data_IF_127910886447
#
_entry.id   IF_127910886447
#
_cell.length_a   1.000
_cell.length_b   1.000
_cell.length_c   1.000
_cell.angle_alpha   90.00
_cell.angle_beta   90.00
_cell.angle_gamma   90.00
#
_symmetry.space_group_name_H-M   'P 1'
#
loop_
_entity.id
_entity.type
_entity.pdbx_description
1 polymer ?
#
# COMPACT_ATOMS: atom_id res chain seq x y z
N UNK A 1 49.95 15.80 5.00
CA UNK A 1 50.69 15.68 5.99
C UNK A 1 50.14 15.11 7.30
N UNK A 2 50.99 13.85 8.18
CA UNK A 2 50.47 13.63 9.29
C UNK A 2 51.73 13.56 10.25
N UNK A 3 50.93 13.80 11.34
CA UNK A 3 51.87 14.14 12.84
C UNK A 3 51.25 13.34 13.77
N UNK A 4 51.44 12.44 14.45
CA UNK A 4 51.13 12.22 15.84
C UNK A 4 51.19 12.61 16.87
N UNK A 5 50.78 12.51 18.36
CA UNK A 5 50.77 12.95 19.47
C UNK A 5 50.00 12.65 20.36
N UNK A 6 50.59 13.13 21.69
CA UNK A 6 49.60 13.14 22.57
C UNK A 6 48.56 14.12 23.47
N UNK A 7 47.16 14.00 23.68
CA UNK A 7 46.37 14.69 23.82
C UNK A 7 46.69 15.78 25.25
N UNK A 8 46.93 17.23 24.97
CA UNK A 8 47.22 18.01 25.98
C UNK A 8 46.01 18.64 26.69
N UNK A 9 45.95 17.96 28.02
CA UNK A 9 44.37 19.03 28.72
C UNK A 9 45.30 19.71 29.52
N UNK A 10 44.54 21.10 30.04
CA UNK A 10 44.93 21.53 31.74
C UNK A 10 44.03 20.37 32.94
N UNK A 11 44.77 20.31 33.88
CA UNK A 11 44.56 19.85 35.26
C UNK A 11 45.08 20.63 36.14
N UNK A 12 43.97 21.56 36.61
CA UNK A 12 45.11 22.44 38.21
C UNK A 12 46.08 23.28 37.51
N UNK A 13 45.89 23.74 36.61
CA UNK A 13 46.99 24.91 35.51
C UNK A 13 48.01 24.14 35.23
N UNK A 14 48.57 23.02 35.52
CA UNK A 14 49.66 22.24 34.83
C UNK A 14 48.78 21.12 33.38
N UNK A 15 49.88 21.64 32.64
CA UNK A 15 49.67 20.62 31.08
C UNK A 15 49.90 19.14 31.88
N UNK A 16 48.91 18.31 31.42
CA UNK A 16 49.14 17.12 31.63
C UNK A 16 48.65 15.89 30.36
N UNK A 17 49.67 15.15 29.82
CA UNK A 17 49.28 14.70 28.37
C UNK A 17 48.81 13.30 28.89
N UNK A 18 47.71 13.20 27.72
CA UNK A 18 46.62 11.77 27.75
C UNK A 18 47.69 10.40 27.74
N UNK A 19 47.40 9.53 28.17
CA UNK A 19 48.31 8.52 27.77
C UNK A 19 47.91 7.55 26.65
N UNK A 20 46.98 7.84 25.61
CA UNK A 20 46.98 7.39 24.41
C UNK A 20 47.48 8.15 23.36
N UNK A 21 48.51 7.57 22.64
CA UNK A 21 48.68 8.46 21.10
C UNK A 21 47.27 8.57 20.12
N UNK A 22 47.27 9.75 19.71
CA UNK A 22 46.36 10.40 18.38
C UNK A 22 47.17 10.47 16.83
N UNK A 23 46.72 10.46 15.73
CA UNK A 23 47.14 10.59 14.62
C UNK A 23 46.37 11.67 14.02
N UNK A 24 46.89 12.95 13.22
CA UNK A 24 46.51 13.49 12.49
C UNK A 24 47.03 13.24 11.44
N UNK A 25 45.51 12.81 10.23
CA UNK A 25 46.42 12.43 8.66
C UNK A 25 45.45 13.33 7.86
N UNK A 26 45.79 14.09 6.63
CA UNK A 26 45.07 14.10 5.37
C UNK A 26 45.40 13.07 4.48
N UNK A 27 44.50 12.27 4.33
CA UNK A 27 44.48 11.53 3.28
C UNK A 27 44.46 12.63 1.55
N UNK A 28 45.51 11.38 0.66
CA UNK A 28 44.95 12.24 -0.58
C UNK A 28 43.60 12.05 -1.11
N UNK A 29 43.31 13.39 -1.54
CA UNK A 29 41.95 13.36 -1.61
C UNK A 29 41.22 14.41 -0.99
N UNK A 30 41.26 14.34 0.30
CA UNK A 30 41.04 14.83 1.39
C UNK A 30 40.90 16.12 1.54
N UNK A 31 39.79 17.25 1.87
CA UNK A 31 40.20 18.73 2.01
C UNK A 31 40.33 18.46 3.61
N UNK A 32 40.12 17.82 4.20
CA UNK A 32 40.15 17.71 5.73
C UNK A 32 41.03 16.88 6.57
N UNK A 33 41.30 17.57 7.90
CA UNK A 33 41.96 16.90 8.28
C UNK A 33 41.53 15.48 9.53
N UNK A 34 41.40 14.48 9.38
CA UNK A 34 41.13 13.34 10.56
C UNK A 34 42.13 13.01 11.69
N UNK A 35 41.17 13.24 12.89
CA UNK A 35 42.07 13.16 13.93
C UNK A 35 41.36 11.91 14.23
N UNK A 36 42.43 10.62 14.52
CA UNK A 36 42.43 9.03 14.42
C UNK A 36 42.63 9.08 15.79
N UNK A 37 42.06 8.18 16.57
CA UNK A 37 42.75 7.84 18.23
C UNK A 37 43.70 6.21 17.84
N UNK A 38 45.03 5.91 17.87
CA UNK A 38 45.57 4.96 17.77
C UNK A 38 45.71 4.08 18.60
N UNK A 39 44.86 4.48 20.22
CA UNK A 39 44.93 2.97 21.29
C UNK A 39 46.04 2.60 21.98
N UNK A 40 47.27 3.74 21.45
CA UNK A 40 48.54 2.95 22.03
C UNK A 40 49.19 3.52 22.92
N UNK A 41 50.40 3.31 23.91
CA UNK A 41 50.83 4.13 25.03
C UNK A 41 52.09 4.30 24.44
N UNK A 42 52.77 3.97 23.66
CA UNK A 42 54.07 3.55 23.41
C UNK A 42 54.27 4.69 21.76
N UNK A 43 55.39 4.76 21.72
CA UNK A 43 55.44 6.08 20.34
C UNK A 43 55.65 5.06 19.16
N UNK A 44 56.76 4.19 19.26
CA UNK A 44 56.99 2.67 18.39
C UNK A 44 55.52 2.09 17.47
N UNK A 45 55.09 1.50 18.65
CA UNK A 45 53.96 1.25 18.31
C UNK A 45 52.53 2.08 17.85
N UNK A 46 52.58 3.18 18.45
CA UNK A 46 51.39 4.55 16.93
C UNK A 46 52.49 4.46 16.41
N UNK A 47 53.73 4.73 16.04
CA UNK A 47 54.28 5.03 14.37
C UNK A 47 53.65 4.21 13.62
N UNK A 48 53.83 2.79 13.97
CA UNK A 48 53.43 1.35 13.08
C UNK A 48 52.38 1.47 13.45
N UNK A 49 51.06 1.51 14.14
CA UNK A 49 49.79 1.59 13.42
C UNK A 49 49.50 2.73 12.56
N UNK A 50 50.14 3.69 12.52
CA UNK A 50 49.67 4.88 11.73
C UNK A 50 50.37 4.73 10.39
N UNK A 51 51.81 3.48 10.48
CA UNK A 51 52.29 3.01 8.71
C UNK A 51 50.76 1.87 8.53
N UNK A 52 50.45 1.52 9.72
CA UNK A 52 49.58 0.20 8.66
C UNK A 52 47.93 1.08 8.44
N UNK A 53 48.09 2.08 8.65
CA UNK A 53 46.75 2.91 8.60
C UNK A 53 46.58 3.61 6.88
N UNK A 54 47.72 3.98 7.12
CA UNK A 54 48.28 4.79 5.23
C UNK A 54 47.77 3.42 4.41
N UNK A 55 49.02 2.51 5.26
CA UNK A 55 49.33 1.73 3.87
C UNK A 55 47.59 1.37 3.82
N UNK A 56 46.14 0.58 4.27
CA UNK A 56 45.61 0.04 4.75
C UNK A 56 44.49 1.32 3.44
N UNK A 57 44.65 2.30 3.65
CA UNK A 57 43.81 3.70 3.11
C UNK A 57 44.16 3.78 1.29
N UNK A 58 45.84 3.39 1.40
CA UNK A 58 46.17 3.24 0.08
C UNK A 58 46.14 2.28 -0.57
N UNK A 59 45.61 0.83 -0.37
CA UNK A 59 45.17 0.07 -0.58
C UNK A 59 43.85 -0.11 -0.69
N UNK A 60 42.91 0.72 -0.04
CA UNK A 60 41.72 0.83 -0.33
C UNK A 60 41.40 1.85 -1.29
N UNK A 61 42.13 3.25 -1.63
CA UNK A 61 41.73 4.45 -2.53
C UNK A 61 41.79 3.71 -4.13
N UNK A 62 43.14 2.24 -3.77
CA UNK A 62 43.22 1.92 -5.54
C UNK A 62 42.38 0.40 -5.44
N UNK A 63 41.67 -0.21 -4.33
CA UNK A 63 41.04 -1.14 -4.95
C UNK A 63 41.30 -2.20 -4.61
N UNK A 64 42.51 -2.64 -4.15
CA UNK A 64 43.14 -3.74 -3.56
C UNK A 64 42.49 -4.28 -2.51
N UNK A 65 42.11 -3.21 -1.54
CA UNK A 65 41.40 -3.53 -0.12
C UNK A 65 40.15 -3.34 -0.10
N UNK A 66 39.50 -3.63 0.45
CA UNK A 66 37.75 -3.28 0.68
C UNK A 66 37.58 -2.25 1.68
N UNK A 67 36.83 -1.24 1.54
CA UNK A 67 36.54 -0.37 2.53
C UNK A 67 36.86 -1.03 3.96
N UNK A 68 37.18 -0.11 5.03
CA UNK A 68 37.30 -0.60 6.29
C UNK A 68 35.78 -0.75 7.30
N UNK A 69 34.86 -0.33 6.68
CA UNK A 69 33.43 -0.21 6.69
C UNK A 69 32.84 -1.62 6.81
N UNK A 70 33.18 -2.17 4.98
CA UNK A 70 32.63 -2.94 4.82
C UNK A 70 33.67 -4.36 5.28
N UNK A 71 34.61 -3.85 5.86
CA UNK A 71 35.13 -5.58 6.15
C UNK A 71 34.64 -5.60 7.56
N UNK A 72 34.99 -4.34 8.55
CA UNK A 72 34.38 -5.11 9.59
C UNK A 72 32.63 -5.30 9.75
N UNK A 73 31.61 -4.82 8.86
CA UNK A 73 30.62 -5.57 8.61
C UNK A 73 30.74 -7.01 8.23
N UNK A 74 31.39 -7.17 7.40
CA UNK A 74 31.52 -8.61 6.80
C UNK A 74 31.86 -9.73 7.94
N UNK A 75 32.48 -9.20 9.10
CA UNK A 75 33.16 -10.11 10.27
C UNK A 75 31.81 -10.09 11.18
N UNK A 76 31.23 -9.03 11.20
CA UNK A 76 30.09 -8.73 12.14
C UNK A 76 28.66 -9.69 11.52
N UNK A 77 28.03 -10.66 12.77
CA UNK A 77 27.04 -11.15 12.01
C UNK A 77 25.88 -10.70 11.68
N UNK A 78 25.51 -11.17 10.56
CA UNK A 78 24.14 -10.98 9.98
C UNK A 78 22.99 -10.33 10.91
N UNK A 79 22.53 -11.06 12.29
CA UNK A 79 21.75 -10.54 13.00
C UNK A 79 22.13 -9.56 14.06
N UNK A 80 23.18 -8.70 13.90
CA UNK A 80 23.40 -7.95 14.75
C UNK A 80 22.77 -6.62 13.76
N UNK A 81 23.35 -6.33 12.43
CA UNK A 81 22.85 -5.47 11.59
C UNK A 81 21.73 -5.40 11.14
N UNK A 82 20.90 -6.83 11.37
CA UNK A 82 19.30 -6.79 11.50
C UNK A 82 18.54 -5.98 13.04
N UNK A 83 19.21 -6.16 14.33
CA UNK A 83 18.60 -5.60 15.12
C UNK A 83 18.80 -4.05 14.97
N UNK A 84 19.77 -3.36 14.19
CA UNK A 84 20.35 -1.98 14.10
C UNK A 84 19.09 -1.59 13.24
N UNK A 85 19.01 -2.33 11.87
CA UNK A 85 17.81 -2.02 11.42
C UNK A 85 16.32 -1.98 11.52
N UNK A 86 15.71 -3.21 12.20
CA UNK A 86 14.85 -2.93 12.88
C UNK A 86 14.37 -1.88 13.48
N UNK A 87 15.51 -1.49 14.89
CA UNK A 87 15.58 -0.36 15.33
C UNK A 87 15.34 1.15 14.60
N UNK A 88 15.85 0.94 13.47
CA UNK A 88 15.44 2.01 12.82
C UNK A 88 14.53 2.32 11.94
N UNK A 89 13.72 1.28 11.57
CA UNK A 89 12.52 1.20 11.24
C UNK A 89 11.49 1.32 12.40
N UNK A 90 11.91 1.07 13.59
CA UNK A 90 11.01 1.45 14.76
C UNK A 90 11.10 3.03 14.89
N UNK A 91 11.66 3.58 14.98
CA UNK A 91 12.74 5.11 14.89
C UNK A 91 11.63 5.95 13.83
N UNK A 92 11.76 4.97 12.78
CA UNK A 92 10.97 6.22 11.30
C UNK A 92 9.84 5.76 11.55
N UNK A 93 9.14 5.36 12.54
CA UNK A 93 7.58 5.50 12.53
C UNK A 93 6.66 4.77 12.13
N UNK A 94 7.87 3.75 11.64
CA UNK A 94 6.82 2.77 10.99
C UNK A 94 6.05 1.82 12.00
N UNK A 95 4.57 1.22 11.00
CA UNK A 95 3.36 0.58 11.74
C UNK A 95 4.27 -0.85 12.62
N UNK A 96 3.73 -1.03 13.51
CA UNK A 96 4.25 -2.40 14.60
C UNK A 96 3.72 -3.70 13.78
N UNK A 97 2.98 -3.77 13.22
CA UNK A 97 2.60 -4.76 12.07
C UNK A 97 3.65 -4.96 11.10
N UNK A 98 4.21 -4.04 10.43
CA UNK A 98 5.21 -4.47 9.16
C UNK A 98 6.38 -4.43 9.84
N UNK A 99 6.77 -3.60 10.71
CA UNK A 99 8.48 -4.16 11.51
C UNK A 99 8.29 -5.93 11.88
N UNK A 100 7.21 -6.26 12.58
CA UNK A 100 6.84 -7.54 13.14
C UNK A 100 7.04 -8.34 11.57
N UNK A 101 6.52 -8.31 10.66
CA UNK A 101 6.20 -8.42 9.24
C UNK A 101 8.36 -8.95 8.53
N UNK A 102 8.77 -8.00 8.71
CA UNK A 102 10.04 -7.95 8.22
C UNK A 102 11.13 -8.71 9.41
N UNK A 103 10.72 -8.63 10.68
CA UNK A 103 11.61 -9.18 11.82
C UNK A 103 11.37 -11.06 11.25
N UNK A 104 9.64 -11.35 10.83
CA UNK A 104 9.05 -12.32 10.96
C UNK A 104 10.27 -12.98 9.41
N UNK A 105 10.04 -12.10 8.37
CA UNK A 105 10.23 -12.78 7.51
C UNK A 105 11.42 -13.22 7.16
N UNK A 106 12.65 -11.89 7.63
CA UNK A 106 14.23 -11.81 7.56
C UNK A 106 14.91 -12.89 8.20
N UNK A 107 14.26 -13.08 9.25
CA UNK A 107 14.47 -14.27 10.91
C UNK A 107 14.53 -15.65 10.11
N UNK A 108 13.59 -15.23 9.43
CA UNK A 108 12.65 -17.16 8.95
C UNK A 108 13.89 -17.21 8.28
N UNK A 109 14.46 -16.65 7.19
CA UNK A 109 15.53 -16.45 5.28
C UNK A 109 16.63 -16.73 6.47
N UNK A 110 16.93 -16.20 7.38
CA UNK A 110 18.03 -15.43 7.59
C UNK A 110 18.64 -17.67 8.77
N UNK A 111 17.61 -18.02 9.26
CA UNK A 111 17.65 -19.11 10.03
C UNK A 111 17.60 -20.70 8.65
N UNK A 112 16.94 -20.33 8.11
CA UNK A 112 16.09 -21.65 7.25
C UNK A 112 17.41 -21.78 5.84
N UNK A 113 18.37 -20.51 5.52
CA UNK A 113 18.98 -20.47 4.42
C UNK A 113 20.57 -20.78 5.00
N UNK A 114 20.48 -20.76 6.59
CA UNK A 114 21.48 -20.34 6.99
C UNK A 114 22.75 -19.20 7.00
N UNK A 115 22.22 -18.05 6.57
CA UNK A 115 22.61 -17.19 6.60
C UNK A 115 23.22 -16.18 7.90
N UNK A 116 24.49 -16.13 8.24
CA UNK A 116 25.39 -16.04 9.57
C UNK A 116 26.03 -14.82 9.45
N UNK A 117 26.17 -14.30 8.07
CA UNK A 117 26.50 -12.96 7.75
C UNK A 117 26.47 -12.51 6.32
N UNK A 118 26.93 -11.26 5.71
CA UNK A 118 26.58 -10.94 4.73
C UNK A 118 26.94 -11.56 3.14
N UNK A 119 28.41 -12.18 3.67
CA UNK A 119 28.24 -13.22 2.65
C UNK A 119 28.01 -14.47 2.12
N UNK A 120 26.93 -14.62 3.25
CA UNK A 120 26.47 -15.97 3.06
C UNK A 120 25.45 -15.20 2.15
N UNK A 121 24.91 -14.74 2.05
CA UNK A 121 23.74 -14.16 1.60
C UNK A 121 23.54 -13.99 0.38
N UNK A 122 22.82 -15.07 -0.55
CA UNK A 122 23.42 -15.51 -2.36
C UNK A 122 22.27 -15.40 -2.67
N UNK A 123 21.78 -15.37 -4.24
CA UNK A 123 20.85 -15.54 -4.79
C UNK A 123 20.84 -17.04 -5.21
N UNK A 124 21.42 -17.86 -5.10
CA UNK A 124 21.17 -19.39 -5.03
C UNK A 124 20.31 -20.06 -4.35
N UNK A 125 20.90 -19.75 -2.68
CA UNK A 125 20.58 -20.57 -1.36
C UNK A 125 19.05 -19.70 -1.34
N UNK A 126 18.47 -18.68 -2.20
CA UNK A 126 17.05 -17.63 -1.78
C UNK A 126 16.25 -18.72 -2.92
N UNK A 127 17.01 -19.69 -3.68
CA UNK A 127 15.97 -19.92 -4.96
C UNK A 127 15.73 -21.27 -4.05
N UNK A 128 17.26 -21.77 -4.10
CA UNK A 128 16.69 -23.46 -3.32
C UNK A 128 15.57 -23.14 -2.65
N UNK A 129 15.98 -22.25 -1.35
CA UNK A 129 14.83 -22.57 -0.27
C UNK A 129 13.81 -22.17 -0.89
N UNK A 130 13.00 -21.30 -1.84
CA UNK A 130 11.78 -21.18 -2.25
C UNK A 130 11.37 -22.14 -3.36
N UNK A 131 12.38 -22.60 -3.29
CA UNK A 131 11.33 -24.12 -4.39
C UNK A 131 10.85 -24.97 -3.68
N UNK A 132 11.62 -25.10 -2.31
CA UNK A 132 10.77 -26.44 -1.37
C UNK A 132 10.20 -25.54 -0.41
N UNK A 133 9.55 -24.88 -0.60
CA UNK A 133 8.55 -23.83 0.08
C UNK A 133 6.86 -23.87 -0.63
N UNK A 134 5.90 -25.03 0.32
CA UNK A 134 4.53 -24.63 -0.10
C UNK A 134 4.21 -23.32 -0.33
N UNK A 135 4.58 -22.37 0.07
CA UNK A 135 4.11 -21.16 0.23
C UNK A 135 3.29 -20.72 -0.79
N UNK A 136 2.50 -19.95 -0.58
CA UNK A 136 1.28 -19.34 -1.89
C UNK A 136 2.44 -18.12 -2.70
N UNK A 137 2.86 -17.83 -3.98
CA UNK A 137 3.82 -16.66 -4.77
C UNK A 137 3.55 -15.63 -3.73
N UNK A 138 2.64 -15.10 -3.75
CA UNK A 138 2.40 -13.67 -2.90
C UNK A 138 3.49 -13.77 -1.75
N UNK A 139 3.32 -14.65 -0.37
CA UNK A 139 3.85 -14.59 0.45
C UNK A 139 5.47 -15.09 0.29
N UNK A 140 6.25 -16.01 -0.62
CA UNK A 140 7.23 -15.92 -0.91
C UNK A 140 7.73 -14.59 -1.43
N UNK A 141 7.16 -13.71 -2.43
CA UNK A 141 7.83 -12.61 -2.87
C UNK A 141 7.23 -10.97 -1.71
N UNK A 142 7.03 -11.60 -0.50
CA UNK A 142 6.93 -10.79 0.69
C UNK A 142 8.56 -11.13 1.79
N UNK A 143 8.59 -12.74 1.18
CA UNK A 143 10.04 -12.64 2.33
C UNK A 143 11.47 -12.01 1.35
N UNK A 144 11.07 -12.18 -0.36
CA UNK A 144 12.28 -11.68 -1.33
C UNK A 144 12.49 -9.56 -0.74
N UNK A 145 11.04 -9.45 -0.82
CA UNK A 145 10.85 -8.06 -0.76
C UNK A 145 11.57 -7.61 1.29
N UNK A 146 10.92 -7.92 1.82
CA UNK A 146 11.57 -7.54 2.81
C UNK A 146 13.08 -7.64 3.51
N UNK A 147 13.57 -8.91 2.90
CA UNK A 147 15.24 -9.23 2.49
C UNK A 147 15.76 -8.22 2.08
N UNK A 148 15.33 -7.56 0.55
CA UNK A 148 15.84 -6.58 -0.26
C UNK A 148 15.95 -5.87 0.41
N UNK A 149 14.76 -5.59 1.28
CA UNK A 149 15.38 -3.85 1.96
C UNK A 149 15.93 -3.65 2.94
N UNK A 150 16.44 -5.00 3.84
CA UNK A 150 17.60 -4.96 4.85
C UNK A 150 18.34 -4.96 4.08
N UNK A 151 18.72 -5.57 2.88
CA UNK A 151 19.97 -5.85 2.06
C UNK A 151 20.29 -4.09 1.45
N UNK A 152 19.58 -3.43 0.71
CA UNK A 152 19.21 -2.07 0.44
C UNK A 152 19.59 -1.32 1.27
N UNK A 153 19.57 -1.08 2.61
CA UNK A 153 19.86 -0.51 3.95
C UNK A 153 21.19 -0.64 3.64
N UNK A 154 21.92 -1.91 3.92
CA UNK A 154 23.37 -2.56 4.26
C UNK A 154 23.56 -1.55 2.86
N UNK A 155 23.44 -1.69 1.49
CA UNK A 155 23.94 -1.12 0.52
C UNK A 155 24.13 0.61 0.90
N UNK A 156 22.97 0.82 1.32
CA UNK A 156 23.04 2.32 1.46
C UNK A 156 24.44 2.81 2.45
N UNK A 157 24.45 2.38 3.97
CA UNK A 157 25.65 2.29 4.54
C UNK A 157 26.64 1.97 3.96
N UNK A 158 27.18 1.76 2.80
CA UNK A 158 28.27 0.76 2.69
C UNK A 158 28.71 -0.45 3.15
N UNK A 159 28.04 -1.23 4.18
CA UNK A 159 28.17 -2.76 4.32
C UNK A 159 28.53 -3.72 3.60
N UNK A 160 27.63 -3.31 2.23
CA UNK A 160 27.98 -4.34 1.19
C UNK A 160 27.62 -3.35 -0.19
N UNK A 161 28.58 -3.84 -1.07
CA UNK A 161 28.94 -3.29 -2.53
C UNK A 161 27.77 -3.05 -3.22
N UNK A 162 26.88 -4.07 -3.32
CA UNK A 162 25.94 -4.31 -3.90
C UNK A 162 24.64 -5.90 -3.13
N UNK A 163 23.41 -4.95 -3.33
CA UNK A 163 22.14 -6.08 -3.14
C UNK A 163 22.20 -7.51 -3.78
N UNK A 164 23.20 -8.74 -3.50
CA UNK A 164 23.05 -9.85 -4.05
C UNK A 164 21.65 -10.51 -4.58
N UNK A 165 20.89 -10.17 -3.82
CA UNK A 165 19.41 -10.49 -4.18
C UNK A 165 18.51 -9.30 -5.60
N UNK A 166 19.46 -8.64 -5.48
CA UNK A 166 18.83 -6.88 -6.19
C UNK A 166 18.12 -7.50 -7.91
N UNK A 167 18.54 -8.58 -8.75
CA UNK A 167 18.16 -9.44 -9.19
C UNK A 167 17.38 -10.42 -9.49
N UNK A 168 17.10 -11.24 -8.42
CA UNK A 168 16.14 -12.16 -8.34
C UNK A 168 14.88 -11.96 -8.32
N UNK A 169 13.96 -12.47 -9.29
CA UNK A 169 12.75 -12.13 -9.82
C UNK A 169 11.39 -12.66 -8.83
N UNK A 170 10.49 -12.18 -8.80
CA UNK A 170 9.17 -12.39 -8.07
C UNK A 170 8.19 -13.41 -8.93
N UNK A 171 8.11 -14.15 -7.97
CA UNK A 171 6.62 -14.80 -8.80
C UNK A 171 5.66 -14.57 -8.89
N UNK A 172 4.64 -15.14 -10.49
CA UNK A 172 3.90 -14.71 -10.90
C UNK A 172 3.16 -14.76 -9.80
N UNK A 173 2.07 -13.71 -9.56
CA UNK A 173 1.16 -14.36 -8.72
C UNK A 173 -0.29 -14.23 -9.72
N UNK A 174 -0.43 -13.55 -10.55
CA UNK A 174 -1.96 -13.19 -11.41
C UNK A 174 -2.20 -14.96 -11.69
N UNK A 175 -3.86 -15.03 -11.59
CA UNK A 175 -4.10 -16.39 -12.03
C UNK A 175 -3.68 -17.30 -10.74
N UNK A 176 -3.15 -17.28 -9.81
CA UNK A 176 -2.50 -18.33 -8.93
C UNK A 176 -3.36 -18.05 -7.47
N UNK A 177 -4.39 -16.94 -7.63
CA UNK A 177 -4.52 -17.07 -6.30
C UNK A 177 -5.81 -17.93 -5.88
N UNK A 178 -5.52 -18.66 -4.63
CA UNK A 178 -5.83 -20.02 -4.31
C UNK A 178 -7.14 -19.20 -3.35
N UNK A 179 -7.37 -17.57 -3.13
CA UNK A 179 -8.61 -17.14 -2.55
C UNK A 179 -9.30 -15.88 -2.98
N UNK A 180 -9.62 -16.35 -3.99
CA UNK A 180 -10.36 -14.83 -4.62
C UNK A 180 -11.93 -14.28 -3.35
N UNK A 181 -11.95 -12.69 -3.39
CA UNK A 181 -13.38 -12.55 -2.43
C UNK A 181 -14.08 -12.87 -3.73
N UNK A 182 -15.64 -13.03 -3.21
CA UNK A 182 -16.62 -12.38 -3.73
C UNK A 182 -17.14 -11.63 -3.09
N UNK A 183 -18.24 -10.90 -3.71
CA UNK A 183 -19.59 -10.05 -3.31
C UNK A 183 -20.47 -10.97 -2.39
N UNK A 184 -21.42 -10.71 -1.27
CA UNK A 184 -22.17 -11.20 -0.89
C UNK A 184 -23.64 -10.77 -1.98
N UNK A 185 -24.70 -11.44 -2.34
CA UNK A 185 -25.66 -12.10 -2.50
C UNK A 185 -26.72 -10.80 -2.13
N UNK A 186 -28.02 -10.32 -2.55
CA UNK A 186 -29.23 -9.49 -2.00
C UNK A 186 -29.38 -10.34 -1.18
N UNK A 187 -29.86 -11.54 -0.56
CA UNK A 187 -30.32 -12.27 0.42
C UNK A 187 -29.46 -12.55 1.28
N UNK A 188 -28.14 -12.61 1.15
CA UNK A 188 -27.23 -12.83 2.05
C UNK A 188 -27.03 -11.65 2.58
N UNK A 189 -26.85 -10.69 2.11
CA UNK A 189 -27.04 -9.18 3.05
C UNK A 189 -28.18 -9.44 4.10
N UNK A 190 -29.85 -9.42 3.42
CA UNK A 190 -30.83 -9.38 4.72
C UNK A 190 -30.64 -10.40 5.19
N UNK A 191 -30.50 -11.68 4.99
CA UNK A 191 -29.73 -12.36 6.19
C UNK A 191 -29.30 -12.27 7.31
N UNK A 192 -27.64 -11.54 6.94
CA UNK A 192 -27.19 -11.28 7.91
C UNK A 192 -27.37 -10.02 9.00
N UNK A 193 -28.16 -9.04 7.78
CA UNK A 193 -28.26 -8.05 8.90
C UNK A 193 -29.64 -8.40 10.02
N UNK A 194 -30.34 -9.54 9.89
CA UNK A 194 -31.49 -10.00 10.48
C UNK A 194 -30.87 -10.39 11.71
N UNK A 195 -29.78 -11.05 11.50
CA UNK A 195 -28.86 -11.91 12.83
C UNK A 195 -28.21 -10.69 13.50
N UNK A 196 -27.93 -9.87 12.82
CA UNK A 196 -26.85 -8.71 13.31
C UNK A 196 -26.59 -8.14 14.47
N UNK A 197 -28.10 -7.93 15.17
CA UNK A 197 -28.61 -7.43 16.60
C UNK A 197 -27.59 -6.29 16.55
N UNK A 198 -27.32 -6.25 17.68
CA UNK A 198 -26.10 -5.00 18.40
C UNK A 198 -25.06 -4.76 17.26
N UNK A 199 -24.93 -5.09 16.29
CA UNK A 199 -23.56 -5.18 15.39
C UNK A 199 -24.48 -4.89 14.19
N UNK A 200 -25.58 -4.16 13.97
CA UNK A 200 -26.59 -3.90 12.88
C UNK A 200 -25.83 -2.78 12.10
N UNK A 201 -25.61 -1.35 13.07
CA UNK A 201 -24.58 -0.46 12.85
C UNK A 201 -23.40 -0.41 11.82
N UNK A 202 -22.64 -1.24 12.30
CA UNK A 202 -21.53 -2.13 12.10
C UNK A 202 -21.91 -2.47 10.44
N UNK A 203 -22.10 -3.46 10.05
CA UNK A 203 -22.26 -3.86 9.34
C UNK A 203 -23.04 -2.99 7.95
N UNK A 204 -24.22 -2.35 8.51
CA UNK A 204 -24.58 -1.29 7.60
C UNK A 204 -23.41 -0.16 7.17
N UNK A 205 -23.25 0.34 8.54
CA UNK A 205 -21.72 1.18 7.69
C UNK A 205 -20.45 0.53 7.23
N UNK A 206 -20.22 -0.45 6.85
CA UNK A 206 -19.47 -1.32 5.93
C UNK A 206 -19.96 -1.55 4.79
N UNK A 207 -21.56 -2.10 4.43
CA UNK A 207 -21.81 -2.73 3.36
C UNK A 207 -22.59 -0.58 2.87
N UNK A 208 -22.69 0.09 3.31
CA UNK A 208 -23.32 1.15 2.60
C UNK A 208 -22.06 2.72 2.43
N UNK A 209 -20.60 2.37 2.47
CA UNK A 209 -19.36 3.12 2.70
C UNK A 209 -18.20 2.47 1.90
N UNK A 210 -18.32 0.86 2.36
CA UNK A 210 -17.01 0.22 1.91
C UNK A 210 -16.06 0.81 2.51
N UNK A 211 -16.10 1.43 4.04
CA UNK A 211 -14.35 1.98 5.13
C UNK A 211 -13.95 0.61 5.34
N UNK A 212 -12.62 0.30 5.60
CA UNK A 212 -11.98 -0.67 5.55
C UNK A 212 -12.23 -0.84 7.50
N UNK A 213 -12.36 -2.11 7.58
CA UNK A 213 -12.26 -3.05 8.60
C UNK A 213 -11.06 -2.13 9.88
N UNK A 214 -10.16 -1.72 9.77
CA UNK A 214 -9.12 -0.92 10.65
C UNK A 214 -9.52 0.44 11.03
N UNK A 215 -10.35 0.94 9.62
CA UNK A 215 -10.63 2.37 9.82
C UNK A 215 -12.12 2.95 10.52
N UNK A 216 -12.57 1.72 10.36
CA UNK A 216 -14.28 1.44 11.39
C UNK A 216 -13.83 1.34 12.67
N UNK A 217 -12.96 0.36 13.13
CA UNK A 217 -12.46 0.34 14.39
C UNK A 217 -11.89 1.39 15.12
N UNK A 218 -11.71 2.19 14.42
CA UNK A 218 -11.00 3.60 15.15
C UNK A 218 -11.59 5.14 14.87
N UNK A 219 -13.25 5.10 14.06
CA UNK A 219 -14.10 6.05 14.05
C UNK A 219 -14.35 6.46 15.70
N UNK A 220 -14.19 7.46 15.42
CA UNK A 220 -14.93 8.30 16.79
C UNK A 220 -16.13 9.58 16.43
N UNK A 221 -16.56 9.58 17.58
CA UNK A 221 -18.25 10.96 17.43
C UNK A 221 -18.28 11.56 16.44
N UNK A 222 -16.93 12.14 17.12
CA UNK A 222 -16.01 13.37 16.01
C UNK A 222 -16.41 13.18 14.47
N UNK A 223 -15.62 12.23 13.88
CA UNK A 223 -15.66 11.67 13.04
C UNK A 223 -17.24 12.04 12.04
N UNK A 224 -18.44 11.61 12.39
CA UNK A 224 -19.69 11.74 12.33
C UNK A 224 -20.47 13.01 12.52
N UNK A 225 -20.72 13.57 10.96
CA UNK A 225 -21.60 14.06 11.20
C UNK A 225 -23.07 14.17 10.69
N UNK A 226 -24.10 13.46 11.64
CA UNK A 226 -25.22 13.06 11.40
C UNK A 226 -26.27 14.17 11.18
N UNK A 227 -26.40 15.32 11.48
CA UNK A 227 -27.26 16.39 11.50
C UNK A 227 -27.24 17.26 10.55
N UNK A 228 -28.30 17.87 9.75
CA UNK A 228 -27.42 18.64 8.96
C UNK A 228 -28.46 17.64 7.63
N UNK A 229 -28.49 19.06 6.56
CA UNK A 229 -28.51 18.20 4.81
C UNK A 229 -27.74 17.56 4.41
N UNK A 230 -26.44 17.48 4.88
CA UNK A 230 -25.88 16.57 4.20
C UNK A 230 -24.78 15.65 5.22
N UNK A 231 -25.63 14.95 6.08
CA UNK A 231 -25.02 13.51 6.89
C UNK A 231 -23.79 13.21 6.31
N UNK A 232 -22.77 13.31 7.30
CA UNK A 232 -21.11 12.25 6.83
C UNK A 232 -20.70 11.81 7.39
N UNK A 233 -19.51 10.45 7.02
CA UNK A 233 -17.95 10.61 8.16
C UNK A 233 -16.98 10.33 7.50
N UNK A 234 -16.43 11.26 8.35
CA UNK A 234 -14.69 11.67 7.82
C UNK A 234 -13.82 10.72 8.56
N UNK A 235 -13.28 9.53 7.47
CA UNK A 235 -12.13 9.30 8.22
C UNK A 235 -10.93 10.04 7.78
N UNK A 236 -10.51 10.39 8.84
CA UNK A 236 -9.06 11.02 9.01
C UNK A 236 -8.09 10.80 8.68
N UNK A 237 -6.89 11.71 7.68
CA UNK A 237 -5.75 11.28 7.40
C UNK A 237 -4.81 10.25 8.50
N UNK A 238 -5.17 10.05 10.24
CA UNK A 238 -4.38 9.28 10.91
C UNK A 238 -4.81 7.86 10.58
N UNK A 239 -5.73 7.98 10.52
CA UNK A 239 -6.48 6.53 10.30
C UNK A 239 -7.04 6.15 8.96
N UNK A 240 -7.19 6.34 7.94
CA UNK A 240 -6.56 6.22 6.61
C UNK A 240 -5.27 5.44 6.28
N UNK A 241 -5.39 4.31 5.67
CA UNK A 241 -4.30 3.78 5.01
C UNK A 241 -3.20 4.54 4.41
N UNK A 242 -3.84 4.88 3.52
CA UNK A 242 -3.13 6.14 2.28
C UNK A 242 -2.81 7.25 2.71
N UNK A 243 -3.09 7.60 4.07
CA UNK A 243 -2.79 8.67 4.91
C UNK A 243 -3.34 10.39 4.49
N UNK A 244 -4.52 10.08 3.94
CA UNK A 244 -5.17 11.11 3.38
C UNK A 244 -6.83 11.15 3.75
N UNK A 245 -7.30 12.72 4.31
CA UNK A 245 -8.50 12.50 4.58
C UNK A 245 -9.64 12.16 3.55
N UNK A 246 -10.66 11.71 3.75
CA UNK A 246 -11.65 11.78 2.83
C UNK A 246 -13.11 11.79 4.03
N UNK A 247 -14.30 12.35 2.82
CA UNK A 247 -15.46 12.57 3.60
C UNK A 247 -16.30 12.00 2.93
N UNK A 248 -17.13 11.04 3.56
CA UNK A 248 -18.16 9.99 2.58
C UNK A 248 -19.92 10.64 2.94
N UNK A 249 -20.55 10.80 2.13
CA UNK A 249 -22.26 10.57 2.52
C UNK A 249 -22.49 9.74 3.01
N UNK A 250 -23.38 9.68 4.00
CA UNK A 250 -24.16 8.57 4.36
C UNK A 250 -25.82 8.14 4.13
N UNK A 251 -26.21 7.04 3.43
CA UNK A 251 -27.20 6.74 3.48
C UNK A 251 -28.11 7.04 5.01
N UNK A 252 -29.40 7.54 4.21
CA UNK A 252 -30.14 7.38 5.52
C UNK A 252 -30.60 6.44 6.47
N UNK A 253 -30.74 5.44 6.13
CA UNK A 253 -31.04 4.18 6.80
C UNK A 253 -29.40 3.56 8.04
N UNK A 254 -28.23 3.98 7.56
CA UNK A 254 -27.34 4.59 8.34
C UNK A 254 -26.97 5.30 9.10
N UNK A 255 -27.39 6.52 9.20
CA UNK A 255 -28.04 7.44 10.03
C UNK A 255 -28.90 7.27 11.02
N UNK A 256 -29.82 7.12 10.48
CA UNK A 256 -30.90 6.36 11.82
C UNK A 256 -30.09 5.62 12.39
N UNK A 257 -29.43 4.05 12.20
CA UNK A 257 -28.58 3.19 12.99
C UNK A 257 -27.53 4.09 13.62
N UNK A 258 -27.41 4.57 13.16
CA UNK A 258 -26.07 5.56 14.37
C UNK A 258 -26.51 6.30 15.36
N UNK A 259 -27.29 7.03 14.41
CA UNK A 259 -28.54 7.95 15.53
C UNK A 259 -28.78 7.22 17.04
N UNK A 260 -29.25 5.85 16.64
CA UNK A 260 -29.85 5.02 17.32
C UNK A 260 -28.44 4.16 18.57
N UNK A 261 -27.58 4.06 18.52
CA UNK A 261 -26.84 4.17 19.40
C UNK A 261 -26.05 4.76 19.82
N UNK A 262 -26.37 6.55 19.60
CA UNK A 262 -25.15 7.45 20.07
C UNK A 262 -25.68 7.75 21.30
N UNK A 263 -24.86 7.35 22.33
CA UNK A 263 -25.27 7.77 23.72
C UNK A 263 -25.78 9.38 24.44
N UNK A 264 -26.44 9.73 24.88
CA UNK A 264 -27.27 10.76 25.00
C UNK A 264 -25.59 11.91 25.79
N UNK A 265 -25.20 11.29 26.72
CA UNK A 265 -23.94 11.93 27.00
C UNK A 265 -22.59 11.67 26.12
N UNK A 266 -22.37 11.74 24.71
CA UNK A 266 -21.52 11.64 24.10
C UNK A 266 -20.47 12.06 24.13
N UNK A 267 -19.34 11.63 24.11
CA UNK A 267 -18.08 12.18 24.33
C UNK A 267 -17.86 12.68 22.29
N UNK A 268 -17.11 13.52 22.53
CA UNK A 268 -16.80 13.36 20.74
C UNK A 268 -15.18 12.66 20.44
N UNK A 269 -14.90 12.70 21.32
CA UNK A 269 -13.54 11.87 21.04
C UNK A 269 -13.66 10.52 21.43
N UNK A 270 -14.31 10.06 21.56
CA UNK A 270 -14.88 8.53 22.22
C UNK A 270 -15.39 7.78 20.88
N UNK A 271 -14.76 6.36 20.83
CA UNK A 271 -15.11 5.71 19.76
C UNK A 271 -16.91 5.20 19.55
N UNK A 272 -16.86 5.39 18.21
CA UNK A 272 -18.37 4.73 17.98
C UNK A 272 -18.76 3.33 18.19
N UNK A 273 -17.80 2.23 18.03
CA UNK A 273 -18.44 1.53 18.32
C UNK A 273 -17.38 0.37 19.24
N UNK A 274 -17.27 1.04 20.44
CA UNK A 274 -16.24 0.99 21.65
C UNK A 274 -16.81 -0.47 22.31
N UNK A 275 -16.27 -2.01 22.32
CA UNK A 275 -16.72 -2.82 22.89
C UNK A 275 -17.92 -3.40 21.60
N UNK A 276 -18.28 -2.78 20.85
CA UNK A 276 -18.87 -3.37 19.80
C UNK A 276 -18.64 -4.45 18.59
N UNK A 277 -17.04 -3.82 18.36
CA UNK A 277 -16.81 -4.07 16.85
C UNK A 277 -16.48 -5.91 17.27
N UNK A 278 -17.21 -6.53 16.30
CA UNK A 278 -16.51 -7.92 16.22
C UNK A 278 -15.28 -8.58 15.83
N UNK A 279 -14.83 -9.68 16.74
CA UNK A 279 -13.37 -10.43 16.27
C UNK A 279 -14.18 -11.41 15.03
N UNK A 280 -12.92 -11.86 14.34
CA UNK A 280 -13.02 -12.68 13.07
C UNK A 280 -14.25 -14.11 13.83
N UNK A 281 -13.83 -14.39 14.74
CA UNK A 281 -14.71 -15.50 15.46
C UNK A 281 -16.06 -15.52 15.93
N UNK A 282 -16.73 -14.09 15.90
CA UNK A 282 -17.82 -13.71 16.26
C UNK A 282 -18.52 -13.13 14.69
N UNK A 283 -18.06 -12.82 14.11
CA UNK A 283 -18.13 -12.31 13.12
C UNK A 283 -18.74 -13.78 11.93
N UNK A 284 -17.63 -14.72 12.06
CA UNK A 284 -17.95 -16.03 11.35
C UNK A 284 -18.75 -16.46 12.22
N UNK A 285 -19.39 -16.41 13.02
CA UNK A 285 -20.87 -16.90 14.10
C UNK A 285 -22.09 -16.00 13.54
N UNK A 286 -21.64 -15.07 13.42
CA UNK A 286 -22.75 -14.00 12.69
C UNK A 286 -23.42 -14.75 10.90
N UNK A 287 -22.25 -14.75 10.36
CA UNK A 287 -22.43 -15.60 9.05
C UNK A 287 -23.00 -17.07 9.18
N UNK A 288 -22.73 -17.62 9.86
CA UNK A 288 -23.26 -19.03 9.77
C UNK A 288 -25.08 -19.01 10.45
N UNK A 289 -24.50 -17.85 11.45
CA UNK A 289 -26.36 -17.56 12.27
C UNK A 289 -27.13 -17.22 11.07
N UNK A 290 -26.55 -16.81 9.71
CA UNK A 290 -27.26 -16.41 8.97
C UNK A 290 -27.31 -17.27 7.56
N UNK A 291 -26.77 -18.06 7.54
CA UNK A 291 -27.11 -19.71 6.50
C UNK A 291 -26.10 -19.20 5.66
N UNK A 292 -25.07 -18.44 5.75
CA UNK A 292 -24.19 -18.21 4.99
C UNK A 292 -22.80 -18.81 5.13
N UNK A 293 -22.38 -19.44 3.80
CA UNK A 293 -20.95 -20.32 4.00
C UNK A 293 -19.96 -19.06 3.33
N UNK A 294 -18.94 -19.32 4.67
CA UNK A 294 -17.73 -18.37 3.98
C UNK A 294 -16.47 -18.72 3.46
N UNK A 295 -16.85 -19.89 3.36
CA UNK A 295 -15.53 -20.30 2.56
C UNK A 295 -15.21 -20.98 1.02
N UNK A 296 -14.27 -20.38 0.36
CA UNK A 296 -14.84 -20.58 -1.10
C UNK A 296 -14.91 -22.31 -1.45
N UNK A 297 -15.83 -22.48 -1.71
CA UNK A 297 -16.30 -23.47 -2.66
C UNK A 297 -16.24 -23.45 -4.18
N UNK A 298 -14.96 -22.89 -4.38
CA UNK A 298 -15.15 -22.54 -5.92
C UNK A 298 -15.58 -21.00 -6.89
N UNK A 299 -16.77 -20.83 -6.23
CA UNK A 299 -16.93 -19.16 -6.07
C UNK A 299 -15.79 -18.00 -5.38
N UNK A 300 -15.13 -18.41 -4.56
CA UNK A 300 -14.58 -17.41 -3.69
C UNK A 300 -15.25 -17.27 -2.11
N UNK A 301 -14.65 -16.71 -1.22
CA UNK A 301 -14.74 -16.79 0.02
C UNK A 301 -15.20 -15.32 0.45
N UNK A 302 -15.85 -15.45 1.16
CA UNK A 302 -16.67 -14.59 2.20
C UNK A 302 -15.90 -13.95 3.59
N UNK A 303 -15.29 -12.54 3.73
CA UNK A 303 -14.75 -12.40 4.88
C UNK A 303 -15.62 -10.97 5.00
N UNK A 304 -14.51 -9.90 6.22
CA UNK A 304 -14.83 -8.74 6.59
C UNK A 304 -14.58 -7.93 5.20
N UNK A 305 -13.94 -8.31 4.66
CA UNK A 305 -13.72 -6.93 3.57
C UNK A 305 -14.02 -7.13 2.29
N UNK A 306 -14.77 -8.31 2.14
CA UNK A 306 -16.25 -8.65 1.47
C UNK A 306 -17.16 -7.62 1.32
N UNK A 307 -17.42 -6.77 2.26
CA UNK A 307 -18.57 -5.92 2.52
C UNK A 307 -18.31 -4.89 1.29
N UNK A 308 -17.09 -4.37 1.13
CA UNK A 308 -16.21 -3.73 0.45
C UNK A 308 -16.11 -3.76 -1.12
N UNK A 309 -15.86 -5.13 -0.93
CA UNK A 309 -16.08 -5.73 -2.46
C UNK A 309 -17.64 -5.77 -2.80
N UNK A 310 -18.36 -6.29 -2.10
CA UNK A 310 -19.72 -5.94 -2.09
C UNK A 310 -20.85 -4.46 -2.78
N UNK A 311 -20.20 -3.55 -1.76
CA UNK A 311 -20.44 -2.06 -1.90
C UNK A 311 -19.93 -1.43 -3.85
N UNK A 312 -18.66 -1.57 -3.92
CA UNK A 312 -18.07 -1.67 -4.91
C UNK A 312 -18.95 -2.22 -6.38
N UNK A 313 -19.32 -3.03 -5.68
CA UNK A 313 -19.91 -4.28 -6.88
C UNK A 313 -21.17 -3.40 -7.43
N UNK A 314 -21.71 -3.05 -5.93
CA UNK A 314 -23.22 -2.98 -6.08
C UNK A 314 -23.48 -1.01 -7.02
N UNK A 315 -22.31 -0.45 -6.54
CA UNK A 315 -22.05 0.81 -7.49
C UNK A 315 -21.80 0.84 -8.79
N UNK A 316 -21.99 0.00 -9.46
CA UNK A 316 -21.52 -0.13 -10.80
C UNK A 316 -22.30 0.00 -11.65
N UNK A 317 -23.38 -1.14 -11.60
CA UNK A 317 -24.74 -0.19 -12.52
C UNK A 317 -25.17 1.01 -12.29
N UNK A 318 -25.33 1.50 -10.79
CA UNK A 318 -26.11 2.82 -10.83
C UNK A 318 -25.27 4.37 -10.83
N UNK A 319 -23.65 3.76 -11.16
CA UNK A 319 -22.85 4.95 -11.08
C UNK A 319 -22.49 4.83 -12.45
N UNK A 320 -22.93 6.28 -13.19
CA UNK A 320 -22.86 6.35 -14.27
C UNK A 320 -21.08 6.56 -14.73
N UNK A 321 -20.90 7.09 -13.82
CA UNK A 321 -19.16 7.75 -13.64
C UNK A 321 -17.97 6.81 -13.10
N UNK A 322 -17.25 5.92 -13.83
CA UNK A 322 -15.89 5.29 -12.53
C UNK A 322 -15.37 6.34 -11.53
N UNK A 323 -15.13 7.86 -12.09
CA UNK A 323 -14.71 8.68 -10.90
C UNK A 323 -15.54 9.01 -9.66
N UNK A 324 -16.70 8.62 -9.76
CA UNK A 324 -17.64 9.16 -8.63
C UNK A 324 -17.46 7.81 -7.88
N UNK A 325 -17.52 6.36 -8.76
CA UNK A 325 -17.49 5.15 -8.09
C UNK A 325 -16.03 5.03 -6.98
N UNK A 326 -14.62 5.70 -7.71
CA UNK A 326 -13.78 6.13 -7.29
C UNK A 326 -13.53 6.55 -6.28
N UNK A 327 -14.34 7.96 -6.11
CA UNK A 327 -14.48 8.84 -5.20
C UNK A 327 -15.11 8.44 -3.82
N UNK A 328 -16.17 7.31 -4.09
CA UNK A 328 -16.95 6.58 -3.03
C UNK A 328 -16.14 5.69 -2.76
N UNK A 329 -15.37 5.00 -3.47
CA UNK A 329 -14.47 3.73 -2.53
C UNK A 329 -12.94 4.37 -2.25
N UNK A 330 -12.90 5.61 -2.23
CA UNK A 330 -11.65 6.33 -2.00
C UNK A 330 -10.89 5.62 -2.50
N UNK A 331 -10.55 5.45 -3.54
CA UNK A 331 -9.85 4.72 -4.47
C UNK A 331 -8.96 5.74 -5.18
N UNK A 332 -7.83 6.05 -5.71
CA UNK A 332 -6.56 6.75 -6.44
C UNK A 332 -6.80 5.86 -7.82
N UNK A 333 -6.43 4.73 -7.97
CA UNK A 333 -6.10 3.99 -8.93
C UNK A 333 -7.28 3.44 -9.46
N UNK A 334 -8.00 3.60 -10.61
CA UNK A 334 -9.01 2.64 -10.65
C UNK A 334 -8.58 0.95 -11.47
N UNK A 335 -7.62 0.65 -11.54
CA UNK A 335 -6.81 -0.27 -11.54
C UNK A 335 -8.27 -1.17 -10.20
N UNK A 336 -7.73 -0.45 -8.91
CA UNK A 336 -8.13 -1.05 -7.62
C UNK A 336 -9.68 -1.20 -8.18
N UNK A 337 -10.98 -0.44 -8.33
CA UNK A 337 -11.80 -0.43 -8.21
C UNK A 337 -12.35 -1.24 -9.70
N UNK A 338 -11.72 -1.53 -10.77
CA UNK A 338 -12.02 -2.48 -11.70
C UNK A 338 -11.61 -3.98 -11.57
N UNK A 339 -10.74 -4.19 -11.23
CA UNK A 339 -10.20 -5.66 -10.99
C UNK A 339 -10.00 -6.05 -9.42
N UNK A 340 -10.26 -5.29 -8.93
CA UNK A 340 -9.71 -6.18 -7.16
C UNK A 340 -11.76 -5.80 -6.39
N UNK A 341 -12.05 -5.07 -6.28
CA UNK A 341 -13.38 -4.69 -6.36
C UNK A 341 -14.67 -4.38 -6.69
N UNK A 342 -14.51 -4.99 -7.92
CA UNK A 342 -15.80 -5.14 -8.43
C UNK A 342 -15.84 -6.98 -9.09
N UNK A 343 -16.57 -7.69 -8.13
CA UNK A 343 -17.13 -9.03 -8.83
C UNK A 343 -18.04 -9.15 -9.65
N UNK A 344 -17.31 -9.59 -11.19
CA UNK A 344 -17.79 -9.12 -12.62
C UNK A 344 -18.84 -10.35 -12.54
N UNK A 345 -19.34 -11.37 -11.62
CA UNK A 345 -19.96 -12.21 -12.26
C UNK A 345 -21.78 -12.20 -11.53
N UNK A 346 -21.55 -10.51 -10.55
CA UNK A 346 -22.56 -10.15 -10.42
C UNK A 346 -23.36 -8.67 -11.05
N UNK A 347 -22.37 -8.47 -11.99
CA UNK A 347 -22.72 -7.31 -13.04
C UNK A 347 -23.45 -7.81 -14.17
N UNK A 348 -24.72 -6.78 -14.10
CA UNK A 348 -25.76 -7.32 -15.29
C UNK A 348 -24.94 -7.06 -16.68
N UNK A 349 -24.58 -8.52 -16.76
CA UNK A 349 -23.97 -8.69 -18.19
C UNK A 349 -24.67 -8.79 -19.31
N UNK A 350 -26.04 -9.71 -18.73
CA UNK A 350 -27.01 -10.16 -19.58
C UNK A 350 -28.20 -9.05 -20.10
N UNK A 351 -28.35 -8.13 -19.24
CA UNK A 351 -29.25 -7.13 -19.46
C UNK A 351 -28.64 -5.76 -20.54
N UNK A 352 -26.72 -5.88 -20.72
CA UNK A 352 -26.20 -5.24 -21.24
C UNK A 352 -25.37 -5.25 -22.26
N UNK A 353 -25.66 -6.89 -22.80
CA UNK A 353 -25.86 -7.30 -23.82
C UNK A 353 -27.02 -7.46 -25.56
N UNK A 354 -27.94 -7.00 -24.12
CA UNK A 354 -28.74 -6.88 -24.56
C UNK A 354 -29.02 -5.02 -25.58
N UNK A 355 -28.40 -4.38 -24.93
CA UNK A 355 -28.41 -2.98 -25.37
C UNK A 355 -28.24 -2.69 -27.31
N UNK A 356 -26.76 -3.14 -27.47
CA UNK A 356 -26.08 -3.41 -28.84
C UNK A 356 -27.94 -3.76 -29.62
N UNK A 357 -28.21 -3.35 -30.14
CA UNK A 357 -29.30 -3.21 -31.65
C UNK A 357 -28.80 -3.10 -32.78
N UNK A 358 -28.89 -4.11 -33.60
CA UNK A 358 -27.86 -4.18 -34.88
C UNK A 358 -29.10 -3.95 -35.68
N UNK A 359 -29.95 -3.40 -36.31
CA UNK A 359 -30.48 -3.55 -36.78
C UNK A 359 -30.36 -4.01 -38.51
N UNK A 360 -30.50 -5.37 -38.54
CA UNK A 360 -30.89 -5.90 -39.84
C UNK A 360 -31.47 -5.19 -40.72
N UNK A 361 -31.18 -4.78 -41.42
CA UNK A 361 -32.01 -4.06 -42.39
C UNK A 361 -32.98 -5.06 -43.48
N UNK A 362 -34.12 -5.19 -42.79
CA UNK A 362 -35.35 -5.85 -43.49
C UNK A 362 -35.22 -5.72 -44.61
N UNK A 363 -34.48 -6.73 -45.80
CA UNK A 363 -34.70 -6.36 -47.10
C UNK A 363 -36.15 -6.44 -47.38
N UNK A 364 -37.34 -5.52 -47.60
CA UNK A 364 -38.46 -5.20 -47.99
C UNK A 364 -38.63 -5.95 -49.04
N UNK A 365 -38.75 -6.72 -49.39
CA UNK A 365 -39.13 -6.64 -51.11
C UNK A 365 -40.46 -6.59 -51.30
N UNK A 366 -40.04 -5.19 -51.99
CA UNK A 366 -41.40 -5.24 -52.94
C UNK A 366 -40.94 -4.65 -54.58
N UNK A 367 -41.59 -6.04 -55.13
CA UNK A 367 -41.47 -5.63 -56.44
C UNK A 367 -42.44 -4.72 -56.73
N UNK A 368 -41.62 -3.52 -57.60
CA UNK A 368 -42.59 -2.62 -58.40
C UNK A 368 -41.23 -1.92 -59.37
N UNK A 369 -41.61 -2.22 -60.84
CA UNK A 369 -40.64 -2.06 -62.24
C UNK A 369 -41.39 -0.67 -62.76
N UNK A 370 -40.37 -0.09 -62.23
CA UNK A 370 -40.74 1.29 -63.53
C UNK A 370 -39.40 1.78 -63.48
N UNK A 371 -39.30 1.75 -64.89
CA UNK A 371 -38.03 2.21 -65.49
C UNK A 371 -37.82 4.28 -65.22
N UNK A 372 -37.04 4.98 -64.99
CA UNK A 372 -36.70 5.93 -66.13
C UNK A 372 -35.35 6.33 -65.36
N UNK A 373 -34.46 6.35 -66.70
CA UNK A 373 -33.23 7.34 -66.75
C UNK A 373 -33.35 8.67 -66.84
N UNK A 374 -31.67 8.51 -65.69
CA UNK A 374 -31.18 10.15 -66.30
C UNK A 374 -30.26 10.11 -65.23
N UNK A 375 -28.88 10.18 -65.37
CA UNK A 375 -27.23 10.60 -64.58
C UNK A 375 -27.84 11.93 -65.31
N UNK A 376 -26.97 12.85 -64.76
CA UNK A 376 -25.22 12.92 -64.17
C UNK A 376 -24.64 13.65 -63.14
N UNK A 377 -23.79 13.23 -62.30
CA UNK A 377 -22.74 13.93 -61.82
C UNK A 377 -22.48 14.85 -61.12
N UNK A 378 -21.48 14.47 -59.94
CA UNK A 378 -20.67 15.21 -59.12
C UNK A 378 -20.59 15.91 -57.95
N UNK A 379 -20.15 15.93 -57.03
CA UNK A 379 -19.55 16.73 -56.42
C UNK A 379 -19.88 16.64 -54.65
N UNK A 380 -19.03 16.25 -54.09
CA UNK A 380 -18.24 16.37 -52.47
C UNK A 380 -18.94 17.21 -51.56
N UNK A 381 -19.33 16.38 -50.50
CA UNK A 381 -18.77 16.85 -48.99
C UNK A 381 -19.12 15.99 -48.01
N UNK A 382 -18.05 15.15 -47.23
CA UNK A 382 -18.75 14.97 -45.87
C UNK A 382 -18.50 16.03 -44.93
N UNK A 383 -19.86 16.39 -44.68
CA UNK A 383 -20.32 16.68 -43.20
C UNK A 383 -20.70 15.74 -42.58
N UNK A 384 -20.49 15.51 -41.19
CA UNK A 384 -20.70 14.71 -40.14
C UNK A 384 -21.74 15.35 -39.03
N UNK A 385 -22.51 14.76 -39.14
CA UNK A 385 -24.07 15.37 -38.45
C UNK A 385 -23.91 14.74 -37.00
N UNK A 386 -23.60 14.79 -35.96
CA UNK A 386 -23.56 14.48 -34.54
C UNK A 386 -25.16 14.13 -34.46
N UNK A 387 -26.06 13.41 -34.73
CA UNK A 387 -27.17 12.68 -34.07
C UNK A 387 -27.11 12.71 -32.48
N UNK A 388 -27.46 13.99 -31.76
CA UNK A 388 -27.95 13.72 -29.91
C UNK A 388 -29.09 13.26 -30.01
N UNK A 389 -29.30 11.93 -29.45
CA UNK A 389 -30.38 11.12 -28.79
C UNK A 389 -30.62 11.81 -27.68
N UNK A 390 -32.01 11.90 -26.95
CA UNK A 390 -32.35 11.98 -25.71
C UNK A 390 -32.66 10.51 -25.19
N UNK A 391 -31.42 10.73 -24.44
CA UNK A 391 -31.68 9.29 -23.42
C UNK A 391 -32.63 8.84 -22.61
N UNK A 392 -33.83 8.34 -22.64
CA UNK A 392 -34.54 8.05 -21.80
C UNK A 392 -34.29 7.32 -20.74
N UNK A 393 -33.82 7.05 -19.60
CA UNK A 393 -33.79 6.17 -18.79
C UNK A 393 -34.52 5.83 -17.90
N UNK A 394 -35.52 5.23 -17.66
CA UNK A 394 -36.35 4.48 -16.98
C UNK A 394 -35.19 3.79 -16.01
N UNK A 395 -35.60 3.87 -14.91
CA UNK A 395 -34.13 3.92 -13.72
C UNK A 395 -35.44 2.59 -12.86
N UNK A 396 -35.46 1.45 -13.35
CA UNK A 396 -35.80 0.54 -12.19
C UNK A 396 -34.78 0.48 -10.71
N UNK A 397 -35.50 1.30 -9.77
CA UNK A 397 -34.94 1.50 -8.36
C UNK A 397 -34.59 0.18 -7.54
N UNK A 398 -33.08 0.32 -7.54
CA UNK A 398 -32.56 -0.91 -6.90
C UNK A 398 -32.88 -0.66 -5.27
N UNK A 399 -33.42 -1.35 -4.67
CA UNK A 399 -34.01 -1.22 -3.06
C UNK A 399 -33.30 -1.02 -1.98
N UNK A 400 -32.01 -1.05 -2.08
CA UNK A 400 -30.67 -0.84 -1.75
C UNK A 400 -29.95 0.62 -1.61
N UNK A 401 -30.54 1.26 -2.56
CA UNK A 401 -29.98 2.38 -3.13
C UNK A 401 -30.47 3.71 -3.50
N UNK A 402 -31.89 3.78 -2.86
CA UNK A 402 -33.55 4.91 -3.71
C UNK A 402 -33.04 6.33 -3.21
N UNK A 403 -32.50 6.18 -2.16
CA UNK A 403 -31.90 7.77 -1.51
C UNK A 403 -30.92 8.47 -1.93
N UNK A 404 -29.72 8.27 -2.90
CA UNK A 404 -28.77 8.50 -3.89
C UNK A 404 -29.35 9.70 -4.32
N UNK A 405 -30.36 9.99 -5.33
CA UNK A 405 -30.66 10.85 -6.20
C UNK A 405 -30.64 12.08 -5.90
N UNK A 406 -30.36 13.08 -4.88
CA UNK A 406 -31.09 14.36 -4.55
C UNK A 406 -29.76 15.29 -4.10
N UNK A 407 -28.57 14.33 -4.18
CA UNK A 407 -27.44 15.22 -3.62
C UNK A 407 -26.10 15.67 -4.68
N UNK A 408 -26.31 16.20 -6.06
CA UNK A 408 -24.87 16.72 -6.52
C UNK A 408 -25.56 18.05 -6.86
N UNK A 409 -24.17 19.04 -6.35
CA UNK A 409 -24.12 20.42 -6.59
C UNK A 409 -22.64 20.49 -7.05
N UNK A 410 -22.04 21.01 -8.17
CA UNK A 410 -20.65 20.82 -9.01
C UNK A 410 -20.01 21.40 -8.29
N UNK A 411 -19.09 21.12 -7.53
CA UNK A 411 -17.80 21.96 -7.31
C UNK A 411 -16.94 22.25 -8.08
N UNK A 412 -16.52 23.62 -8.68
CA UNK A 412 -16.02 24.06 -10.10
C UNK A 412 -14.38 24.19 -9.87
N UNK A 413 -13.56 24.01 -10.47
CA UNK A 413 -11.92 24.18 -10.84
C UNK A 413 -11.57 25.09 -9.85
N UNK A 414 -10.18 24.23 -9.34
CA UNK A 414 -8.45 25.25 -9.23
C UNK A 414 -8.04 24.65 -9.69
N UNK A 415 -7.18 24.85 -10.66
CA UNK A 415 -6.16 23.62 -11.38
C UNK A 415 -4.67 24.45 -11.34
N UNK A 416 -3.66 22.91 -10.61
CA UNK A 416 -2.52 23.16 -10.48
C UNK A 416 -1.54 22.08 -10.75
N UNK A 417 -0.92 22.32 -11.89
CA UNK A 417 0.54 21.43 -12.81
C UNK A 417 0.51 20.29 -12.18
N UNK A 418 0.87 19.57 -13.10
CA UNK A 418 0.83 17.54 -13.21
C UNK A 418 2.37 18.00 -13.10
N UNK A 419 2.59 17.05 -12.19
CA UNK A 419 4.33 16.69 -12.65
C UNK A 419 4.16 15.14 -13.16
N UNK A 420 5.05 14.46 -14.09
CA UNK A 420 4.76 13.31 -14.91
C UNK A 420 5.47 12.39 -13.53
N UNK A 421 5.06 11.00 -13.31
CA UNK A 421 5.18 10.39 -12.30
C UNK A 421 5.48 8.91 -13.22
N UNK A 422 6.42 8.11 -13.36
CA UNK A 422 6.95 7.20 -13.83
C UNK A 422 6.27 6.04 -13.35
N UNK A 423 5.70 5.05 -13.54
CA UNK A 423 5.19 3.90 -13.68
C UNK A 423 5.92 3.16 -12.59
N UNK A 424 5.68 2.65 -11.76
CA UNK A 424 5.96 1.39 -10.89
C UNK A 424 4.95 0.97 -10.07
N UNK A 425 5.20 -0.35 -10.56
CA UNK A 425 3.96 -1.70 -9.70
C UNK A 425 3.94 -0.97 -8.33
N UNK A 426 2.00 -1.20 -7.91
CA UNK A 426 2.31 -0.92 -6.46
C UNK A 426 2.52 -2.47 -6.29
N UNK A 427 3.07 -2.72 -5.67
CA UNK A 427 3.18 -4.21 -4.67
C UNK A 427 2.41 -3.64 -3.02
N UNK A 428 1.35 -3.64 -2.36
CA UNK A 428 1.05 -3.14 -1.16
C UNK A 428 2.40 -3.06 0.10
N UNK A 429 3.05 -2.28 -0.22
CA UNK A 429 4.13 -2.13 0.98
C UNK A 429 5.17 -1.12 -0.34
N UNK A 430 4.35 0.35 0.06
CA UNK A 430 5.39 1.27 -0.04
C UNK A 430 5.88 1.68 1.25
N UNK A 431 7.03 1.51 0.55
CA UNK A 431 8.42 2.12 1.96
C UNK A 431 8.25 3.71 1.96
N UNK A 432 7.76 4.17 2.73
CA UNK A 432 7.81 5.73 3.19
C UNK A 432 9.64 5.39 3.55
N UNK A 433 10.08 6.18 2.21
CA UNK A 433 11.24 7.07 2.55
C UNK A 433 11.81 8.03 2.97
N UNK A 434 12.32 8.76 3.82
CA UNK A 434 12.28 9.65 4.58
C UNK A 434 12.50 11.13 3.76
N UNK A 435 11.61 11.51 4.08
CA UNK A 435 11.70 13.30 2.96
C UNK A 435 13.16 13.96 3.32
N UNK A 436 13.46 14.25 2.14
CA UNK A 436 15.29 15.16 2.44
C UNK A 436 14.55 16.07 3.33
N UNK A 437 15.01 16.88 4.77
CA UNK A 437 15.10 17.62 5.25
C UNK A 437 15.76 18.80 4.73
N UNK A 438 14.92 20.12 4.86
CA UNK A 438 15.68 21.10 3.94
C UNK A 438 16.29 21.14 4.98
N UNK A 439 17.64 22.05 5.14
CA UNK A 439 18.23 22.57 5.40
C UNK A 439 18.24 24.25 5.43
N UNK A 440 17.80 24.89 6.61
CA UNK A 440 17.67 26.66 6.69
C UNK A 440 18.95 26.88 6.05
N UNK A 441 18.91 28.38 5.19
CA UNK A 441 19.66 28.96 4.51
C UNK A 441 20.76 29.85 5.73
#
# INVERSE_FOLDING_TARGET
MVTFYRPKRRRNGKVVFGRLYRARVRFPGEHRMRDIPLEVTEQRSAEQKLQQILKEHSQESVGLLAPQKMREAAETPLADHFKVFVQELKTSGCVKRYVQGVENYVGTLMKECGWGHFKDVNAESFQAWRQEQEKAPKTLNEYLVAMRSFLKWAERLGFIVRNPLARVETLRVQGRQKRARRAYTADEVQRLLAVAGPRLPIYLLALLTGIRRGEIKQLRWADALLDGDNPRITVSAMISKNHYEDALPLHPDLVAALRAIKPASCKLDGLIFKGMFPGYKRFYRDLLAAGIDWKDLGDGRLDFHSFRVTYCTQLAPGTPSERVRMALMRHRDPKQTAKTYTDARMLPLKEAIHKPSFHRAEASGKDDTQMDTQTPVAGGHLLSTIVTLPVMVKSEENPLFTGLKSAFVPLCHNGSKMAKWSERQDLNLRLLGPKPSALPG
#
